data_IF_689956464767
#
_entry.id   IF_689956464767
#
_cell.length_a   1.000
_cell.length_b   1.000
_cell.length_c   1.000
_cell.angle_alpha   90.00
_cell.angle_beta   90.00
_cell.angle_gamma   90.00
#
_symmetry.space_group_name_H-M   'P 1'
#
loop_
_entity.id
_entity.type
_entity.pdbx_description
1 polymer ?
#
# COMPACT_ATOMS: atom_id res chain seq x y z
N UNK A 1 -7.60 10.65 13.06
CA UNK A 1 -7.93 9.95 12.02
C UNK A 1 -9.02 8.70 12.39
N UNK A 2 -9.54 8.52 10.99
CA UNK A 2 -10.91 7.52 11.16
C UNK A 2 -10.71 6.21 12.10
N UNK A 3 -11.13 5.29 12.57
CA UNK A 3 -10.88 4.35 12.94
C UNK A 3 -10.51 3.13 11.81
N UNK A 4 -9.55 2.11 11.82
CA UNK A 4 -9.51 0.98 11.18
C UNK A 4 -10.81 0.27 11.03
N UNK A 5 -11.06 -0.29 9.80
CA UNK A 5 -11.62 -1.34 9.61
C UNK A 5 -12.12 -2.81 10.54
N UNK A 6 -12.47 -3.14 10.91
CA UNK A 6 -12.72 -4.51 12.31
C UNK A 6 -11.69 -5.37 11.61
N UNK A 7 -11.36 -6.27 12.38
CA UNK A 7 -10.46 -7.43 12.05
C UNK A 7 -10.95 -8.78 11.58
N UNK A 8 -12.14 -8.62 11.22
CA UNK A 8 -13.58 -9.89 10.98
C UNK A 8 -13.16 -9.65 9.42
N UNK A 9 -13.01 -8.40 8.63
CA UNK A 9 -13.13 -8.03 7.37
C UNK A 9 -11.93 -8.61 6.43
N UNK A 10 -12.37 -9.39 5.61
CA UNK A 10 -11.15 -10.23 5.02
C UNK A 10 -10.36 -9.28 4.68
N UNK A 11 -8.70 -9.80 4.86
CA UNK A 11 -7.26 -8.69 4.70
C UNK A 11 -7.80 -7.80 3.17
N UNK A 12 -8.02 -8.57 2.65
CA UNK A 12 -7.86 -7.76 1.24
C UNK A 12 -8.75 -6.35 1.07
N UNK A 13 -9.94 -6.46 1.61
CA UNK A 13 -10.94 -5.79 1.59
C UNK A 13 -10.80 -4.86 2.44
N UNK A 14 -10.01 -5.64 3.55
CA UNK A 14 -9.75 -4.58 4.70
C UNK A 14 -8.36 -3.85 4.32
N UNK A 15 -7.80 -3.58 3.31
CA UNK A 15 -6.49 -2.91 3.08
C UNK A 15 -7.34 -1.70 1.68
N UNK A 16 -8.22 -2.36 0.92
CA UNK A 16 -9.11 -1.30 0.25
C UNK A 16 -9.95 -0.34 1.33
N UNK A 17 -10.33 -0.82 2.56
CA UNK A 17 -11.42 0.05 2.94
C UNK A 17 -10.31 1.20 3.78
N UNK A 18 -9.29 0.38 4.35
CA UNK A 18 -8.27 1.41 4.98
C UNK A 18 -7.63 2.91 4.19
N UNK A 19 -7.21 2.17 2.65
CA UNK A 19 -6.97 3.40 1.58
C UNK A 19 -8.22 4.17 1.29
N UNK A 20 -9.25 3.77 0.92
CA UNK A 20 -10.43 4.61 1.14
C UNK A 20 -10.60 5.83 2.20
N UNK A 21 -10.56 5.16 3.39
CA UNK A 21 -10.33 6.04 4.77
C UNK A 21 -9.13 6.93 4.82
N UNK A 22 -7.91 6.77 3.97
CA UNK A 22 -6.87 7.44 4.26
C UNK A 22 -7.13 8.32 2.99
N UNK A 23 -7.43 8.57 2.45
CA UNK A 23 -8.37 9.33 1.28
C UNK A 23 -9.32 10.27 1.31
N UNK A 24 -9.95 9.85 2.58
CA UNK A 24 -11.27 10.44 2.51
C UNK A 24 -11.05 11.62 3.54
N UNK A 25 -12.47 12.43 3.48
CA UNK A 25 -11.91 14.21 3.68
C UNK A 25 -11.36 14.18 5.16
N UNK A 26 -10.98 12.87 6.67
CA UNK A 26 -10.82 12.82 7.34
C UNK A 26 -9.24 12.36 7.48
N UNK A 27 -8.73 11.39 6.00
CA UNK A 27 -7.52 10.83 6.38
C UNK A 27 -6.33 11.37 5.97
N UNK A 28 -5.49 11.02 5.42
CA UNK A 28 -4.07 11.47 5.58
C UNK A 28 -3.98 12.58 4.07
N UNK A 29 -3.58 13.58 4.18
CA UNK A 29 -3.40 14.95 3.20
C UNK A 29 -2.45 14.34 2.13
N UNK A 30 -1.26 13.55 2.73
CA UNK A 30 -0.39 13.35 1.27
C UNK A 30 -1.17 11.82 0.54
N UNK A 31 -1.95 10.90 1.40
CA UNK A 31 -3.15 9.95 0.22
C UNK A 31 -3.89 10.76 -0.49
N UNK A 32 -4.68 12.02 -0.35
CA UNK A 32 -5.58 12.08 -0.61
C UNK A 32 -5.06 13.18 -1.79
N UNK A 33 -3.94 13.99 -2.10
CA UNK A 33 -3.63 14.47 -3.02
C UNK A 33 -2.43 13.31 -3.98
N UNK A 34 -2.72 12.13 -3.73
CA UNK A 34 -2.06 11.71 -4.94
C UNK A 34 -2.80 11.17 -5.37
N UNK A 35 -2.44 11.62 -7.14
CA UNK A 35 -3.19 10.40 -8.17
C UNK A 35 -2.59 9.69 -8.82
N UNK A 36 -2.84 8.49 -10.01
CA UNK A 36 -2.59 7.81 -10.26
C UNK A 36 -0.93 8.20 -11.15
N UNK A 37 -1.22 9.51 -11.97
CA UNK A 37 0.27 10.09 -12.09
C UNK A 37 1.13 10.28 -11.19
N UNK A 38 0.80 10.62 -10.22
CA UNK A 38 2.24 10.93 -9.34
C UNK A 38 2.88 10.06 -8.57
N UNK A 39 1.84 8.59 -8.35
CA UNK A 39 2.23 7.73 -7.99
C UNK A 39 3.00 6.79 -9.04
N UNK A 40 3.57 7.20 -10.16
CA UNK A 40 4.29 6.43 -11.11
C UNK A 40 5.79 6.04 -10.49
N UNK A 41 6.41 7.01 -10.00
CA UNK A 41 7.58 7.23 -9.72
C UNK A 41 7.57 6.02 -7.90
N UNK A 42 6.58 5.92 -7.49
CA UNK A 42 6.36 5.02 -6.12
C UNK A 42 6.34 3.47 -6.64
N UNK A 43 5.67 3.65 -7.36
CA UNK A 43 5.14 2.13 -8.31
C UNK A 43 6.55 1.93 -8.45
N UNK A 44 7.44 2.00 -9.77
CA UNK A 44 8.50 2.01 -9.86
C UNK A 44 9.67 1.57 -9.21
N UNK A 45 9.41 2.05 -8.05
CA UNK A 45 10.56 2.16 -6.86
C UNK A 45 10.10 0.62 -6.32
N UNK A 46 9.08 0.64 -5.58
CA UNK A 46 8.59 -0.42 -5.35
C UNK A 46 8.45 -2.13 -5.72
N UNK A 47 7.86 -1.43 -7.15
CA UNK A 47 8.41 -2.89 -8.13
C UNK A 47 9.61 -3.24 -8.24
N UNK A 48 10.78 -2.37 -8.21
CA UNK A 48 12.36 -2.58 -8.14
C UNK A 48 12.70 -3.35 -7.05
N UNK A 49 11.96 -2.60 -5.65
CA UNK A 49 12.61 -3.32 -4.38
C UNK A 49 12.17 -4.81 -4.22
N UNK A 50 10.50 -4.88 -4.33
CA UNK A 50 9.91 -6.28 -3.99
C UNK A 50 10.85 -7.38 -5.02
N UNK A 51 11.45 -6.57 -6.33
CA UNK A 51 11.67 -7.62 -7.26
C UNK A 51 13.64 -8.12 -7.02
N UNK A 52 13.96 -6.57 -6.32
CA UNK A 52 15.62 -7.20 -5.77
C UNK A 52 15.91 -7.96 -3.88
N UNK A 53 14.13 -7.56 -3.36
CA UNK A 53 14.43 -8.92 -2.18
C UNK A 53 13.47 -10.09 -2.74
N UNK A 54 13.23 -10.88 -4.03
CA UNK A 54 13.29 -11.70 -4.38
C UNK A 54 14.63 -12.87 -4.98
N UNK A 55 15.53 -11.48 -5.21
CA UNK A 55 16.76 -11.67 -5.71
C UNK A 55 17.34 -12.46 -4.40
N UNK A 56 17.60 -11.80 -3.69
CA UNK A 56 18.64 -12.50 -2.09
C UNK A 56 17.45 -12.84 -1.38
N UNK A 57 16.32 -13.68 -1.56
CA UNK A 57 15.96 -14.62 -1.12
C UNK A 57 15.57 -14.14 0.44
N UNK A 58 15.11 -13.31 1.18
CA UNK A 58 14.79 -13.09 2.07
C UNK A 58 13.51 -12.90 2.24
N UNK A 59 12.89 -14.24 2.81
CA UNK A 59 11.41 -14.35 3.21
C UNK A 59 10.63 -13.07 3.61
N UNK A 60 11.22 -12.60 5.03
CA UNK A 60 10.82 -11.87 5.28
C UNK A 60 10.33 -10.01 4.65
N UNK A 61 11.85 -9.80 4.08
CA UNK A 61 12.30 -8.74 3.31
C UNK A 61 11.07 -8.79 1.98
N UNK A 62 10.86 -9.65 1.63
CA UNK A 62 10.05 -9.99 0.08
C UNK A 62 8.52 -9.91 0.78
N UNK A 63 7.97 -10.15 1.79
CA UNK A 63 6.32 -10.01 2.32
C UNK A 63 6.63 -8.73 2.22
N UNK A 64 7.30 -8.21 3.10
CA UNK A 64 7.31 -6.56 3.32
C UNK A 64 7.45 -5.51 2.04
N UNK A 65 8.47 -5.77 1.24
CA UNK A 65 7.95 -5.21 -0.16
C UNK A 65 7.14 -5.49 -1.05
N UNK A 66 6.29 -6.90 -1.47
CA UNK A 66 5.47 -6.84 -1.79
C UNK A 66 3.80 -6.80 -1.55
N UNK A 67 4.01 -6.56 -0.19
CA UNK A 67 2.56 -5.39 1.04
C UNK A 67 3.12 -3.73 0.40
N UNK A 68 4.04 -3.48 0.62
CA UNK A 68 4.27 -1.83 -0.55
C UNK A 68 3.99 -1.96 -1.61
N UNK A 69 4.12 -2.73 -2.36
CA UNK A 69 4.11 -2.93 -4.00
C UNK A 69 2.31 -2.68 -4.12
N UNK A 70 1.83 -3.58 -3.18
CA UNK A 70 0.67 -4.17 -3.31
C UNK A 70 -0.54 -2.86 -2.53
N UNK A 71 -0.25 -2.33 -1.53
CA UNK A 71 -0.49 -0.40 -1.26
C UNK A 71 -0.70 0.25 -2.49
N UNK A 72 0.65 0.56 -3.71
CA UNK A 72 0.36 1.34 -4.02
C UNK A 72 -0.60 1.00 -5.57
N UNK A 73 -1.29 0.00 -5.50
CA UNK A 73 -2.43 -1.14 -6.61
C UNK A 73 -3.69 -0.52 -6.01
N UNK A 74 -3.53 -0.88 -4.54
CA UNK A 74 -4.80 -0.11 -3.96
C UNK A 74 -4.93 1.03 -3.60
#
# INVERSE_FOLDING_TARGET
MPKPPDTSIAPIDRLRAIVHILRGPDGCPWDIEQTQKSLIPNILEEAYEAADAIRTGNKGHMLEELGDLLLQVV
#
